data_IF_925579386278
#
_entry.id   IF_925579386278
#
_cell.length_a   1.000
_cell.length_b   1.000
_cell.length_c   1.000
_cell.angle_alpha   90.00
_cell.angle_beta   90.00
_cell.angle_gamma   90.00
#
_symmetry.space_group_name_H-M   'P 1'
#
loop_
_entity.id
_entity.type
_entity.pdbx_description
1 polymer ?
#
# COMPACT_ATOMS: atom_id res chain seq x y z
N UNK A 1 3.14 15.96 9.07
CA UNK A 1 3.96 16.90 9.45
C UNK A 1 3.53 17.82 10.97
N UNK A 2 4.64 17.82 11.81
CA UNK A 2 4.29 18.59 13.18
C UNK A 2 4.51 19.80 12.80
N UNK A 3 3.61 21.10 12.54
CA UNK A 3 3.45 22.45 12.45
C UNK A 3 2.91 22.98 13.91
N UNK A 4 2.43 24.17 13.75
CA UNK A 4 2.39 25.32 14.74
C UNK A 4 1.25 24.92 15.70
N UNK A 5 -0.27 23.75 15.03
CA UNK A 5 -1.11 23.78 15.91
C UNK A 5 -0.86 22.55 16.75
N UNK A 6 0.34 21.60 16.44
CA UNK A 6 0.53 20.34 16.99
C UNK A 6 0.92 21.08 18.18
N UNK A 7 2.29 21.76 18.16
CA UNK A 7 2.89 22.39 18.99
C UNK A 7 2.29 23.15 20.47
N UNK A 8 1.21 23.93 20.15
CA UNK A 8 0.39 24.84 21.04
C UNK A 8 -0.55 23.53 21.91
N UNK A 9 -0.30 21.72 21.72
CA UNK A 9 -1.14 21.37 22.21
C UNK A 9 -0.16 20.31 22.98
N UNK A 10 1.16 20.45 23.03
CA UNK A 10 2.09 19.88 23.70
C UNK A 10 2.40 20.27 25.10
N UNK A 11 2.67 19.57 25.90
CA UNK A 11 3.22 20.44 27.37
C UNK A 11 4.64 21.11 27.31
N UNK A 12 4.60 22.49 27.89
CA UNK A 12 5.42 23.08 28.12
C UNK A 12 6.86 22.51 28.49
N UNK A 13 7.20 21.52 28.90
CA UNK A 13 8.10 20.64 29.52
C UNK A 13 8.46 19.90 28.47
N UNK A 14 7.73 19.37 27.14
CA UNK A 14 8.43 18.59 26.19
C UNK A 14 9.12 19.11 25.88
N UNK A 15 9.98 17.52 24.63
CA UNK A 15 11.57 17.74 23.91
C UNK A 15 10.60 17.04 22.68
N UNK A 16 11.15 17.87 21.66
CA UNK A 16 10.89 16.97 20.19
C UNK A 16 12.12 16.48 19.77
N UNK A 17 12.23 15.30 19.25
CA UNK A 17 13.68 14.52 18.64
C UNK A 17 12.78 14.53 17.48
N UNK A 18 14.14 14.91 16.34
CA UNK A 18 13.64 14.57 14.41
C UNK A 18 15.02 13.99 14.61
N UNK A 19 14.99 12.59 14.65
CA UNK A 19 16.24 11.88 13.72
C UNK A 19 15.90 10.77 12.32
N UNK A 20 14.77 11.47 11.97
CA UNK A 20 13.94 10.54 10.83
C UNK A 20 14.20 10.68 9.40
N UNK A 21 13.28 12.03 9.15
CA UNK A 21 13.40 12.94 7.72
C UNK A 21 13.43 14.29 8.51
N UNK A 22 13.72 15.20 7.35
CA UNK A 22 13.79 16.86 6.77
C UNK A 22 12.31 16.42 6.46
N UNK A 23 11.41 17.52 7.05
CA UNK A 23 10.27 18.12 6.67
C UNK A 23 9.17 17.17 7.61
N UNK A 24 9.16 16.48 8.73
CA UNK A 24 8.47 15.94 9.51
C UNK A 24 8.12 16.60 10.70
N UNK A 25 9.11 17.99 10.65
CA UNK A 25 8.32 19.04 11.82
C UNK A 25 8.97 19.57 11.00
N UNK A 26 7.69 21.12 10.99
CA UNK A 26 7.66 22.30 10.40
C UNK A 26 8.90 23.20 11.34
N UNK A 27 9.94 23.74 10.62
CA UNK A 27 10.97 24.33 10.95
C UNK A 27 11.26 25.69 11.89
N UNK A 28 10.07 26.62 10.94
CA UNK A 28 9.82 27.43 11.19
C UNK A 28 8.66 27.55 12.92
N UNK A 29 7.97 27.08 12.55
CA UNK A 29 6.75 26.86 13.56
C UNK A 29 7.84 25.80 15.17
N UNK A 30 8.77 25.20 14.79
CA UNK A 30 9.73 24.79 15.92
C UNK A 30 10.69 25.47 16.52
N UNK A 31 10.99 26.43 15.61
CA UNK A 31 11.69 27.82 16.30
C UNK A 31 10.76 28.83 16.81
N UNK A 32 9.24 29.07 16.21
CA UNK A 32 8.49 30.31 17.33
C UNK A 32 7.91 28.96 18.14
N UNK A 33 8.06 28.17 18.56
CA UNK A 33 7.32 27.02 19.91
C UNK A 33 9.11 26.96 20.74
N UNK A 34 9.67 27.37 20.51
CA UNK A 34 10.80 27.27 21.36
C UNK A 34 11.23 28.61 21.94
N UNK A 35 11.29 29.64 21.11
CA UNK A 35 11.54 31.04 21.42
C UNK A 35 10.57 30.97 22.28
N UNK A 36 8.59 30.91 22.23
CA UNK A 36 8.16 31.43 22.79
C UNK A 36 7.91 30.48 24.29
N UNK A 37 8.34 29.42 24.10
CA UNK A 37 8.72 28.80 25.36
C UNK A 37 7.81 28.01 25.44
N UNK A 38 6.41 27.13 24.34
CA UNK A 38 5.61 26.90 24.54
C UNK A 38 6.48 24.80 24.49
N UNK A 39 7.43 24.53 24.60
CA UNK A 39 8.20 22.97 24.75
C UNK A 39 9.42 23.52 25.17
N UNK A 40 9.80 23.12 26.42
CA UNK A 40 11.17 23.05 26.37
C UNK A 40 12.11 22.42 25.79
N UNK A 41 12.34 22.17 24.60
CA UNK A 41 13.39 21.96 23.88
C UNK A 41 13.32 20.88 22.49
N UNK A 42 14.72 20.86 22.04
CA UNK A 42 14.80 19.70 20.29
C UNK A 42 15.91 19.37 20.47
N UNK A 43 15.79 18.07 19.64
CA UNK A 43 16.75 17.29 19.36
C UNK A 43 17.00 16.87 17.43
N UNK A 44 17.06 17.50 16.96
CA UNK A 44 17.51 17.07 15.18
C UNK A 44 19.12 17.08 14.91
N UNK A 45 18.39 16.03 13.85
CA UNK A 45 19.25 15.29 12.96
C UNK A 45 19.28 15.52 11.57
N UNK A 46 18.33 15.68 11.25
CA UNK A 46 17.47 15.55 9.92
C UNK A 46 16.91 17.38 9.51
N UNK A 47 17.37 17.68 8.08
CA UNK A 47 16.47 19.41 7.85
C UNK A 47 15.66 18.89 6.51
N UNK A 48 15.13 20.07 6.13
CA UNK A 48 14.14 20.07 4.87
C UNK A 48 15.36 20.34 4.02
N UNK A 49 16.17 21.36 3.68
CA UNK A 49 17.04 21.81 2.77
C UNK A 49 18.48 21.01 3.53
N UNK A 50 18.88 19.94 2.98
CA UNK A 50 20.58 19.82 3.48
C UNK A 50 21.74 19.84 2.22
N UNK A 51 22.68 20.58 2.66
CA UNK A 51 23.48 20.94 3.49
C UNK A 51 22.56 22.22 4.56
N UNK A 52 22.24 22.07 5.81
CA UNK A 52 22.17 22.98 6.41
C UNK A 52 22.64 23.75 7.14
N UNK A 53 22.85 25.30 7.05
CA UNK A 53 23.71 26.05 7.96
C UNK A 53 23.78 27.15 9.06
N UNK A 54 22.85 27.38 8.56
CA UNK A 54 21.88 28.67 9.60
C UNK A 54 20.27 28.74 9.56
N UNK A 55 19.59 27.62 10.01
CA UNK A 55 18.78 27.18 10.70
C UNK A 55 18.68 28.39 11.58
N UNK A 56 17.57 29.28 12.19
CA UNK A 56 16.86 29.81 12.99
C UNK A 56 17.22 29.51 14.56
N UNK A 57 16.98 28.18 15.10
CA UNK A 57 17.24 27.58 16.36
C UNK A 57 18.52 26.43 16.30
N UNK A 58 19.50 27.31 15.05
CA UNK A 58 20.73 26.97 15.33
C UNK A 58 21.06 27.44 16.79
N UNK A 59 21.64 27.38 17.63
CA UNK A 59 22.71 28.23 18.95
C UNK A 59 21.94 28.64 19.86
N UNK A 60 20.45 27.93 20.02
CA UNK A 60 19.65 28.13 21.10
C UNK A 60 20.02 27.04 22.07
N UNK A 61 19.98 27.66 23.33
CA UNK A 61 21.00 26.62 24.29
C UNK A 61 19.78 25.43 24.58
N UNK A 62 18.61 25.34 24.55
CA UNK A 62 18.10 24.39 24.79
C UNK A 62 17.56 23.11 23.13
N UNK A 63 18.06 23.89 22.44
CA UNK A 63 18.53 22.72 20.94
C UNK A 63 19.48 22.42 20.97
N UNK A 64 19.50 20.64 20.43
CA UNK A 64 20.60 19.88 20.19
C UNK A 64 20.47 19.65 18.32
N UNK A 65 21.77 20.00 17.94
CA UNK A 65 21.74 19.28 16.70
C UNK A 65 22.54 19.18 16.09
N UNK A 66 22.69 17.51 15.18
CA UNK A 66 23.85 16.83 14.73
C UNK A 66 23.46 17.05 12.99
N UNK A 67 25.15 17.00 12.31
CA UNK A 67 24.65 16.79 10.92
C UNK A 67 24.36 15.57 10.32
N UNK A 68 23.39 15.14 10.26
CA UNK A 68 22.55 13.89 9.39
C UNK A 68 24.01 12.87 9.75
N UNK A 69 24.20 12.86 11.28
CA UNK A 69 24.87 11.73 11.87
C UNK A 69 24.08 10.18 12.22
N UNK A 70 22.76 9.91 11.70
CA UNK A 70 22.00 8.94 12.37
C UNK A 70 23.16 7.52 11.83
N UNK A 71 23.24 7.63 10.47
CA UNK A 71 24.05 6.27 9.98
C UNK A 71 25.58 6.88 9.76
N UNK A 72 26.02 7.46 9.96
CA UNK A 72 27.59 7.92 10.66
C UNK A 72 28.35 7.18 11.43
N UNK A 73 28.27 5.79 11.40
CA UNK A 73 29.12 4.90 12.62
C UNK A 73 29.13 3.87 11.63
N UNK A 74 30.79 3.29 12.41
CA UNK A 74 31.55 2.36 11.61
C UNK A 74 30.90 1.35 11.35
N UNK A 75 29.96 0.82 11.96
CA UNK A 75 29.10 -0.57 12.41
C UNK A 75 28.09 -0.41 11.25
N UNK A 76 27.30 0.39 10.81
CA UNK A 76 26.27 1.00 10.01
C UNK A 76 26.93 0.85 8.22
N UNK A 77 28.08 1.64 8.43
CA UNK A 77 28.73 1.77 7.19
C UNK A 77 29.22 0.55 6.44
N UNK A 78 29.78 -0.30 7.86
CA UNK A 78 30.37 -2.19 7.46
C UNK A 78 29.48 -2.93 6.60
N UNK A 79 27.76 -2.63 7.53
CA UNK A 79 26.48 -3.78 7.09
C UNK A 79 26.09 -3.01 5.38
N UNK A 80 26.29 -1.53 5.35
CA UNK A 80 26.29 -0.98 4.32
C UNK A 80 26.63 -1.29 2.99
N UNK A 81 28.33 -1.46 3.43
CA UNK A 81 28.88 -1.95 2.16
C UNK A 81 29.02 -3.72 2.33
N UNK A 82 28.72 -4.39 3.01
CA UNK A 82 28.66 -5.70 2.49
C UNK A 82 27.23 -6.04 2.11
N UNK A 83 26.19 -5.26 2.16
CA UNK A 83 25.16 -5.38 1.34
C UNK A 83 25.05 -5.45 -0.16
N UNK A 84 25.76 -4.04 0.03
CA UNK A 84 26.37 -3.77 -1.58
C UNK A 84 27.05 -4.64 -2.19
N UNK A 85 27.77 -5.02 -1.88
CA UNK A 85 29.03 -5.51 -2.37
C UNK A 85 27.80 -7.58 -2.86
N UNK A 86 27.60 -7.73 -2.08
CA UNK A 86 26.14 -8.99 -1.92
C UNK A 86 25.59 -9.09 -3.38
N UNK A 87 25.14 -7.32 -3.31
CA UNK A 87 23.73 -7.17 -4.37
C UNK A 87 24.34 -6.91 -5.54
N UNK A 88 25.89 -6.63 -5.94
CA UNK A 88 26.42 -6.39 -7.21
C UNK A 88 26.96 -7.79 -7.28
N UNK A 89 27.41 -8.56 -6.61
CA UNK A 89 27.87 -10.28 -7.18
C UNK A 89 26.90 -10.76 -7.58
N UNK A 90 25.50 -11.11 -7.24
CA UNK A 90 24.45 -10.98 -7.53
C UNK A 90 23.56 -10.38 -8.52
N UNK A 91 23.90 -9.52 -8.83
CA UNK A 91 23.95 -8.87 -10.52
C UNK A 91 24.38 -8.99 -11.32
N UNK A 92 25.95 -9.12 -11.42
CA UNK A 92 26.88 -9.71 -12.27
C UNK A 92 26.78 -11.12 -12.44
N UNK A 93 26.54 -12.11 -11.74
CA UNK A 93 25.83 -13.64 -11.88
C UNK A 93 24.62 -13.47 -12.56
N UNK A 94 23.84 -12.24 -12.96
CA UNK A 94 22.63 -12.55 -13.95
C UNK A 94 21.56 -12.89 -12.79
N UNK A 95 21.99 -12.79 -11.38
CA UNK A 95 20.88 -13.49 -10.51
C UNK A 95 19.77 -12.28 -9.85
N UNK A 96 18.73 -12.37 -9.50
CA UNK A 96 17.70 -11.64 -8.65
C UNK A 96 18.71 -11.22 -7.60
N UNK A 97 18.50 -9.75 -7.85
CA UNK A 97 18.91 -8.66 -6.73
C UNK A 97 18.02 -8.04 -6.05
N UNK A 98 18.05 -8.75 -4.77
CA UNK A 98 17.06 -8.70 -3.72
C UNK A 98 16.91 -6.98 -3.24
N UNK A 99 18.21 -6.11 -3.33
CA UNK A 99 18.18 -4.38 -2.72
C UNK A 99 17.88 -3.57 -4.04
N UNK A 100 17.62 -4.43 -5.10
CA UNK A 100 17.81 -3.56 -6.14
C UNK A 100 16.29 -2.38 -6.41
N UNK A 101 16.48 -0.71 -6.24
CA UNK A 101 15.35 -0.17 -6.11
C UNK A 101 14.95 0.07 -7.07
N UNK A 102 15.54 -0.68 -8.30
CA UNK A 102 14.27 -0.69 -9.29
C UNK A 102 15.07 -2.17 -9.94
N UNK A 103 13.27 -2.90 -10.97
CA UNK A 103 13.95 -4.45 -10.95
C UNK A 103 14.83 -4.46 -11.89
N UNK A 104 15.46 -4.90 -11.22
CA UNK A 104 16.73 -6.20 -12.41
C UNK A 104 16.91 -6.82 -11.69
N UNK A 105 16.39 -8.10 -11.52
CA UNK A 105 16.99 -9.46 -10.97
C UNK A 105 16.14 -10.12 -11.80
N UNK A 106 17.40 -11.09 -12.76
CA UNK A 106 17.08 -12.34 -13.66
C UNK A 106 16.99 -12.15 -15.28
N UNK A 107 16.54 -13.10 -15.80
CA UNK A 107 15.87 -12.62 -17.30
C UNK A 107 14.38 -13.32 -16.69
N UNK A 108 13.72 -12.31 -16.23
CA UNK A 108 12.15 -12.43 -15.84
C UNK A 108 11.44 -12.63 -17.68
N UNK A 109 10.79 -14.26 -17.38
CA UNK A 109 10.05 -14.61 -18.33
C UNK A 109 9.13 -13.31 -18.78
N UNK A 110 8.97 -13.19 -20.50
CA UNK A 110 7.90 -12.26 -21.18
C UNK A 110 6.71 -12.83 -20.67
N UNK A 111 5.96 -13.61 -20.26
CA UNK A 111 4.84 -14.23 -19.88
C UNK A 111 4.62 -13.57 -18.24
N UNK A 112 5.65 -13.98 -17.74
CA UNK A 112 5.28 -13.22 -16.17
C UNK A 112 5.28 -11.80 -15.68
N UNK A 113 6.16 -11.22 -17.02
CA UNK A 113 6.94 -9.52 -16.47
C UNK A 113 5.54 -8.71 -16.49
N UNK A 114 4.36 -8.93 -17.57
CA UNK A 114 2.92 -7.94 -17.32
C UNK A 114 2.55 -8.33 -15.83
N UNK A 115 2.50 -9.67 -15.00
CA UNK A 115 1.72 -10.03 -14.37
C UNK A 115 2.19 -9.09 -12.75
N UNK A 116 3.46 -8.53 -13.15
CA UNK A 116 3.97 -7.90 -11.72
C UNK A 116 3.24 -6.43 -11.79
N UNK A 117 3.19 -5.79 -12.72
CA UNK A 117 2.01 -4.50 -12.09
C UNK A 117 0.74 -4.79 -11.79
N UNK A 118 0.39 -5.89 -11.91
CA UNK A 118 -1.25 -6.53 -11.61
C UNK A 118 -1.50 -7.21 -10.21
N UNK A 119 -0.16 -7.78 -10.29
CA UNK A 119 -0.36 -8.45 -8.59
C UNK A 119 -0.09 -7.32 -7.83
N UNK A 120 0.79 -6.35 -7.95
CA UNK A 120 1.13 -4.57 -6.86
C UNK A 120 -0.35 -4.16 -6.37
N UNK A 121 -1.24 -3.86 -7.54
CA UNK A 121 -2.47 -3.01 -7.92
C UNK A 121 -3.19 -4.13 -7.16
N UNK A 122 -3.36 -5.60 -7.08
CA UNK A 122 -4.30 -6.49 -6.43
C UNK A 122 -3.68 -6.49 -4.81
N UNK A 123 -2.71 -6.33 -4.76
CA UNK A 123 -1.65 -6.37 -2.88
C UNK A 123 -3.07 -4.51 -2.35
N UNK A 124 -2.74 -3.63 -2.84
CA UNK A 124 -3.54 -2.07 -3.09
C UNK A 124 -4.67 -3.01 -2.74
N UNK A 125 -5.56 -3.38 -3.83
CA UNK A 125 -6.98 -3.73 -3.61
C UNK A 125 -7.21 -4.88 -2.33
N UNK A 126 -6.20 -5.52 -2.20
CA UNK A 126 -6.49 -6.28 -1.07
C UNK A 126 -6.12 -6.09 0.35
N UNK A 127 -5.21 -4.84 0.90
CA UNK A 127 -5.05 -3.91 1.67
C UNK A 127 -6.34 -3.34 2.71
N UNK A 128 -6.80 -2.75 1.07
CA UNK A 128 -8.28 -1.70 1.23
C UNK A 128 -9.22 -2.40 0.96
N UNK A 129 -9.46 -3.56 1.49
CA UNK A 129 -10.51 -4.72 1.78
C UNK A 129 -10.52 -4.56 3.09
N UNK A 130 -8.96 -5.05 3.61
CA UNK A 130 -8.53 -5.31 4.92
C UNK A 130 -9.20 -4.80 6.03
N UNK A 131 -9.83 -5.60 7.17
CA UNK A 131 -10.27 -4.74 8.25
C UNK A 131 -9.84 -5.22 9.51
N UNK A 132 -8.87 -6.16 9.43
CA UNK A 132 -7.74 -6.33 11.17
C UNK A 132 -6.64 -6.95 10.60
N UNK A 133 -6.27 -7.27 11.67
CA UNK A 133 -4.55 -6.94 11.05
C UNK A 133 -3.85 -8.52 10.62
N UNK A 134 -3.02 -8.88 9.43
CA UNK A 134 -2.97 -9.73 8.63
C UNK A 134 -1.85 -10.85 9.39
N UNK A 135 -2.44 -12.19 9.56
CA UNK A 135 -1.96 -12.99 10.41
C UNK A 135 -0.50 -14.09 9.18
N UNK A 136 -1.84 -14.20 7.84
CA UNK A 136 -1.01 -14.65 6.63
C UNK A 136 -1.08 -14.31 5.42
N UNK A 137 -0.73 -14.40 4.36
CA UNK A 137 -0.48 -13.92 2.87
C UNK A 137 -0.01 -15.12 2.28
N UNK A 138 -0.88 -15.69 1.24
CA UNK A 138 -0.73 -16.63 0.30
C UNK A 138 -0.98 -15.68 -0.98
N UNK A 139 0.08 -15.88 -1.57
CA UNK A 139 0.74 -15.79 -3.22
C UNK A 139 -0.01 -16.81 -4.21
N UNK A 140 -0.74 -16.39 -4.80
CA UNK A 140 -1.41 -17.99 -5.78
C UNK A 140 -1.51 -17.55 -7.22
N UNK A 141 -0.50 -18.31 -7.58
CA UNK A 141 -0.19 -18.30 -9.37
C UNK A 141 -0.80 -19.18 -10.13
N UNK A 142 -1.95 -19.60 -10.51
CA UNK A 142 -2.59 -19.93 -11.12
C UNK A 142 -2.36 -20.43 -13.20
N UNK A 143 -2.30 -21.05 -13.55
CA UNK A 143 -2.39 -21.37 -15.37
C UNK A 143 -1.09 -21.49 -15.76
N UNK A 144 -0.46 -21.38 -17.10
CA UNK A 144 0.36 -21.67 -18.10
C UNK A 144 1.50 -21.41 -17.20
N UNK A 145 1.67 -19.67 -16.70
CA UNK A 145 2.77 -19.28 -16.02
C UNK A 145 3.21 -19.93 -14.98
N UNK A 146 2.72 -20.87 -14.18
CA UNK A 146 2.93 -21.47 -12.72
C UNK A 146 4.13 -21.96 -13.13
N UNK A 147 4.69 -22.73 -14.09
CA UNK A 147 5.45 -23.34 -14.52
C UNK A 147 6.96 -22.85 -14.58
N UNK A 148 7.03 -21.65 -14.69
CA UNK A 148 8.12 -20.61 -14.71
C UNK A 148 8.38 -20.48 -13.29
N UNK A 149 9.91 -19.54 -13.25
CA UNK A 149 10.28 -18.64 -12.43
C UNK A 149 9.09 -17.56 -11.47
N UNK A 150 8.06 -17.64 -10.51
CA UNK A 150 7.44 -16.69 -10.46
C UNK A 150 7.51 -16.13 -8.95
N UNK A 151 8.87 -16.25 -8.89
CA UNK A 151 9.00 -15.49 -7.13
C UNK A 151 9.40 -14.04 -7.26
N UNK A 152 9.43 -13.17 -8.67
CA UNK A 152 9.11 -12.12 -8.33
C UNK A 152 7.54 -11.63 -8.08
N UNK A 153 6.35 -12.78 -8.42
CA UNK A 153 4.98 -11.82 -8.45
C UNK A 153 5.12 -11.78 -6.78
N UNK A 154 5.60 -12.87 -5.95
CA UNK A 154 5.33 -13.30 -4.47
C UNK A 154 5.86 -11.67 -4.04
N UNK A 155 6.91 -11.12 -4.13
CA UNK A 155 7.46 -10.20 -3.78
C UNK A 155 6.94 -8.49 -4.80
N UNK A 156 6.65 -8.72 -5.33
CA UNK A 156 5.41 -8.08 -6.16
C UNK A 156 4.16 -7.56 -5.68
N UNK A 157 3.77 -9.09 -4.87
CA UNK A 157 1.95 -8.60 -3.64
C UNK A 157 2.41 -7.96 -2.88
N UNK A 158 3.20 -8.57 -2.00
CA UNK A 158 3.80 -8.09 -0.95
C UNK A 158 4.49 -6.39 -0.78
N UNK A 159 4.89 -6.21 -1.91
CA UNK A 159 4.64 -4.51 -2.09
C UNK A 159 3.96 -4.04 -2.02
N UNK A 160 3.16 -4.54 -2.97
CA UNK A 160 1.32 -3.59 -2.91
C UNK A 160 0.65 -4.12 -1.91
N UNK A 161 0.68 -5.01 -1.06
CA UNK A 161 -0.20 -4.92 0.47
C UNK A 161 0.80 -4.34 1.47
N UNK A 162 1.62 -3.91 1.58
CA UNK A 162 2.34 -2.80 2.66
C UNK A 162 2.66 -1.31 1.86
N UNK A 163 2.30 -1.19 0.69
CA UNK A 163 2.48 0.16 0.28
C UNK A 163 1.89 1.27 0.71
N UNK A 164 0.22 1.06 1.23
CA UNK A 164 -0.72 1.91 2.01
C UNK A 164 -0.36 1.66 3.66
N UNK A 165 0.25 1.30 4.27
CA UNK A 165 -0.10 0.45 5.55
C UNK A 165 1.84 0.83 6.41
N UNK A 166 2.48 1.15 5.53
CA UNK A 166 3.54 1.91 6.02
C UNK A 166 4.22 2.77 6.15
N UNK A 167 4.68 3.63 6.36
CA UNK A 167 5.63 4.89 6.62
C UNK A 167 6.84 4.94 5.97
N UNK A 168 7.32 3.77 5.81
CA UNK A 168 8.71 3.55 5.15
C UNK A 168 8.45 3.37 3.54
N UNK A 169 9.27 3.51 2.60
CA UNK A 169 9.00 2.73 1.20
C UNK A 169 9.18 1.73 1.17
N UNK A 170 8.32 1.24 0.25
CA UNK A 170 8.35 -0.41 0.14
C UNK A 170 8.80 -1.10 -1.03
N UNK A 171 9.56 -1.88 -1.18
CA UNK A 171 10.37 -2.08 -2.20
C UNK A 171 10.21 -3.12 -2.46
N UNK A 172 11.03 -4.23 -2.94
CA UNK A 172 10.76 -5.77 -3.13
C UNK A 172 11.53 -6.38 -2.75
N UNK A 173 12.73 -5.83 -1.98
CA UNK A 173 13.23 -6.04 -1.10
C UNK A 173 12.92 -6.10 0.10
N UNK A 174 12.32 -4.77 0.81
CA UNK A 174 11.95 -4.88 2.33
C UNK A 174 10.51 -5.55 2.37
N UNK A 175 9.66 -5.87 1.34
CA UNK A 175 8.48 -6.11 1.69
C UNK A 175 8.21 -7.51 2.28
N UNK A 176 9.16 -8.35 2.34
CA UNK A 176 9.53 -9.74 2.83
C UNK A 176 9.69 -9.01 4.60
N UNK A 177 10.52 -8.45 4.42
CA UNK A 177 11.20 -8.00 5.67
C UNK A 177 10.28 -7.24 6.92
N UNK A 178 9.37 -6.58 6.16
CA UNK A 178 8.19 -5.57 6.74
C UNK A 178 7.03 -7.10 7.29
N UNK A 179 6.95 -7.66 5.89
CA UNK A 179 5.72 -9.13 6.82
C UNK A 179 6.60 -9.58 7.53
N UNK A 180 7.60 -10.26 7.72
CA UNK A 180 8.60 -11.24 8.75
C UNK A 180 8.52 -10.22 10.17
N UNK A 181 8.97 -8.95 9.97
CA UNK A 181 8.95 -8.39 11.53
C UNK A 181 7.97 -7.68 12.13
N UNK A 182 6.16 -8.79 11.26
CA UNK A 182 5.25 -8.03 11.66
C UNK A 182 4.63 -9.41 11.90
N UNK A 183 4.74 -10.40 12.07
CA UNK A 183 4.78 -11.75 12.09
C UNK A 183 3.91 -12.52 10.88
N UNK A 184 3.64 -12.17 9.57
CA UNK A 184 2.79 -12.58 8.83
C UNK A 184 3.70 -13.67 8.12
N UNK A 185 3.33 -14.71 8.19
CA UNK A 185 3.72 -16.02 7.46
C UNK A 185 3.58 -15.46 5.56
N UNK A 186 3.68 -15.48 5.12
CA UNK A 186 4.25 -15.64 3.42
C UNK A 186 4.36 -16.82 3.04
N UNK A 187 3.32 -17.11 1.65
CA UNK A 187 3.74 -18.24 1.16
C UNK A 187 3.12 -18.03 -0.27
N UNK A 188 4.21 -18.82 -1.43
CA UNK A 188 3.70 -18.94 -2.44
C UNK A 188 3.31 -20.15 -2.98
N UNK A 189 2.24 -20.03 -4.07
CA UNK A 189 1.56 -21.63 -4.11
C UNK A 189 1.16 -21.14 -5.83
N UNK A 190 1.54 -22.62 -6.17
CA UNK A 190 1.48 -22.20 -7.81
C UNK A 190 0.65 -23.35 -8.84
N UNK A 191 0.09 -23.16 -9.08
CA UNK A 191 -1.25 -24.52 -10.02
C UNK A 191 -0.94 -24.40 -10.86
N UNK A 192 -0.72 -25.32 -12.17
CA UNK A 192 -0.99 -25.26 -13.27
C UNK A 192 -2.72 -25.34 -14.18
N UNK A 193 -3.63 -25.46 -13.17
CA UNK A 193 -5.11 -25.77 -13.19
C UNK A 193 -5.47 -23.87 -13.28
N UNK A 194 -5.96 -23.47 -14.45
CA UNK A 194 -6.83 -22.50 -14.13
C UNK A 194 -8.00 -22.52 -15.02
N UNK A 195 -9.53 -22.54 -14.14
CA UNK A 195 -11.07 -22.29 -15.21
C UNK A 195 -11.05 -21.60 -15.97
N UNK A 196 -11.23 -20.69 -15.76
CA UNK A 196 -11.49 -19.06 -16.70
C UNK A 196 -10.46 -18.69 -17.63
N UNK A 197 -9.51 -18.46 -16.84
CA UNK A 197 -8.66 -17.87 -17.72
C UNK A 197 -7.38 -18.38 -18.48
N UNK A 198 -6.20 -17.69 -18.75
CA UNK A 198 -5.13 -18.56 -19.37
C UNK A 198 -4.06 -18.67 -17.94
N UNK A 199 -4.10 -17.37 -17.06
CA UNK A 199 -3.55 -17.55 -15.99
C UNK A 199 -4.38 -16.53 -14.67
N UNK A 200 -4.03 -17.14 -13.74
CA UNK A 200 -5.13 -15.86 -12.75
C UNK A 200 -4.09 -15.60 -11.35
N UNK A 201 -3.69 -14.31 -11.10
CA UNK A 201 -3.17 -14.37 -9.61
C UNK A 201 -3.99 -14.01 -8.67
N UNK A 202 -3.75 -14.23 -7.49
CA UNK A 202 -4.85 -14.45 -6.33
C UNK A 202 -3.51 -13.75 -5.25
N UNK A 203 -4.17 -13.15 -4.62
CA UNK A 203 -3.81 -12.79 -3.57
C UNK A 203 -4.96 -13.48 -2.18
N UNK A 204 -4.56 -14.36 -0.93
CA UNK A 204 -5.33 -14.64 -0.02
C UNK A 204 -4.51 -13.97 1.20
N UNK A 205 -5.33 -13.98 2.43
CA UNK A 205 -4.84 -13.64 3.63
C UNK A 205 -6.02 -14.11 4.96
N UNK A 206 -5.02 -14.24 5.47
CA UNK A 206 -6.09 -14.71 7.12
C UNK A 206 -5.96 -13.56 7.90
N UNK A 207 -7.01 -13.12 8.50
CA UNK A 207 -6.94 -11.99 9.73
C UNK A 207 -7.05 -12.33 10.99
N UNK A 208 -6.62 -11.47 11.66
CA UNK A 208 -6.80 -11.85 13.39
C UNK A 208 -7.93 -12.25 13.71
N UNK A 209 -9.04 -12.56 13.71
CA UNK A 209 -10.30 -12.38 13.73
C UNK A 209 -10.74 -13.62 13.45
N UNK A 210 -10.15 -14.37 12.48
CA UNK A 210 -10.21 -15.92 12.02
C UNK A 210 -11.18 -15.56 10.16
N UNK A 211 -11.38 -13.97 10.43
CA UNK A 211 -12.00 -14.08 8.26
C UNK A 211 -10.69 -14.17 7.22
N UNK A 212 -11.52 -14.24 6.37
CA UNK A 212 -10.28 -14.57 5.21
C UNK A 212 -10.62 -14.07 3.98
N UNK A 213 -9.87 -12.89 3.25
CA UNK A 213 -10.05 -12.00 2.69
C UNK A 213 -9.25 -12.65 1.42
N UNK A 214 -9.40 -12.35 0.28
CA UNK A 214 -8.96 -12.50 -1.12
C UNK A 214 -8.96 -11.81 -2.78
N UNK A 215 -8.63 -11.58 -3.32
CA UNK A 215 -8.88 -10.86 -4.58
C UNK A 215 -7.98 -11.38 -5.36
N UNK A 216 -8.39 -11.65 -6.55
CA UNK A 216 -7.91 -12.71 -8.01
C UNK A 216 -7.75 -11.28 -9.12
N UNK A 217 -6.77 -11.69 -10.27
CA UNK A 217 -6.94 -10.56 -11.34
C UNK A 217 -6.59 -11.81 -12.13
N UNK A 218 -6.55 -11.02 -13.74
CA UNK A 218 -5.81 -11.70 -14.93
C UNK A 218 -5.45 -10.06 -16.14
N UNK A 219 -4.72 -11.17 -17.20
CA UNK A 219 -4.66 -9.91 -18.14
C UNK A 219 -5.49 -10.87 -19.42
N UNK A 220 -5.84 -9.43 -20.07
CA UNK A 220 -7.38 -10.15 -21.17
C UNK A 220 -6.94 -9.24 -22.41
N UNK A 221 -6.29 -10.17 -23.19
CA UNK A 221 -6.71 -9.95 -24.70
C UNK A 221 -4.97 -9.27 -25.13
N UNK A 222 -4.80 -9.15 -26.89
CA UNK A 222 -3.40 -8.45 -27.30
C UNK A 222 -2.44 -7.16 -26.52
N UNK A 223 -4.15 -6.62 -25.42
CA UNK A 223 -3.21 -5.57 -24.96
C UNK A 223 -3.47 -5.80 -23.47
N UNK A 224 -2.97 -6.47 -22.86
CA UNK A 224 -2.92 -7.38 -21.67
C UNK A 224 -3.32 -6.04 -20.59
N UNK A 225 -4.65 -5.96 -21.00
CA UNK A 225 -6.05 -5.42 -20.08
C UNK A 225 -6.16 -6.10 -18.69
N UNK A 226 -5.50 -5.63 -17.82
CA UNK A 226 -6.14 -5.79 -16.22
C UNK A 226 -6.64 -5.91 -15.86
N UNK A 227 -7.76 -7.01 -15.29
CA UNK A 227 -8.75 -6.78 -14.39
C UNK A 227 -9.09 -7.81 -13.42
N UNK A 228 -9.77 -6.93 -12.61
CA UNK A 228 -10.23 -7.91 -11.63
C UNK A 228 -11.11 -8.80 -11.71
N UNK A 229 -10.66 -9.90 -11.45
CA UNK A 229 -11.86 -11.34 -11.85
C UNK A 229 -11.86 -11.87 -10.32
N UNK A 230 -11.99 -11.88 -9.01
CA UNK A 230 -12.42 -12.46 -8.13
C UNK A 230 -12.26 -11.33 -7.03
N UNK A 231 -13.10 -11.66 -5.54
CA UNK A 231 -13.43 -10.74 -4.88
C UNK A 231 -13.78 -11.48 -3.96
N UNK A 232 -13.44 -12.01 -2.25
CA UNK A 232 -13.50 -12.54 -1.51
C UNK A 232 -14.65 -13.77 -1.69
N UNK A 233 -14.14 -14.50 -3.33
CA UNK A 233 -15.08 -15.66 -3.53
C UNK A 233 -16.26 -15.16 -4.60
N UNK A 234 -16.59 -14.10 -4.75
CA UNK A 234 -17.34 -13.33 -5.81
C UNK A 234 -16.61 -13.53 -7.43
N UNK A 235 -17.15 -14.05 -8.24
CA UNK A 235 -16.68 -13.85 -9.97
C UNK A 235 -17.50 -12.12 -10.10
N UNK A 236 -16.27 -11.59 -10.59
CA UNK A 236 -16.37 -10.26 -11.06
C UNK A 236 -15.49 -10.30 -12.29
N UNK A 237 -15.55 -9.54 -13.21
CA UNK A 237 -14.76 -8.97 -14.50
C UNK A 237 -14.51 -7.58 -14.88
N UNK A 238 -14.13 -6.85 -14.24
CA UNK A 238 -13.84 -5.22 -14.38
C UNK A 238 -12.40 -5.08 -14.30
N UNK A 239 -12.22 -3.65 -15.50
CA UNK A 239 -10.91 -3.46 -15.74
C UNK A 239 -10.40 -2.67 -14.22
N UNK A 240 -9.20 -3.17 -13.65
CA UNK A 240 -8.57 -1.99 -12.91
C UNK A 240 -8.59 -0.44 -13.00
N UNK A 241 -9.53 0.21 -12.73
CA UNK A 241 -8.81 2.02 -12.57
C UNK A 241 -8.22 2.29 -11.40
N UNK A 242 -8.11 3.62 -11.53
CA UNK A 242 -6.89 4.32 -10.31
C UNK A 242 -7.90 4.15 -9.10
N UNK A 243 -9.28 4.70 -9.15
CA UNK A 243 -10.31 4.97 -8.44
C UNK A 243 -11.18 3.70 -8.55
N UNK A 244 -11.36 3.07 -7.35
CA UNK A 244 -12.15 1.84 -7.44
C UNK A 244 -13.34 2.12 -6.05
N UNK A 245 -14.36 1.89 -6.15
CA UNK A 245 -15.27 1.82 -4.85
C UNK A 245 -15.68 0.09 -4.97
N UNK A 246 -15.65 -0.44 -3.61
CA UNK A 246 -16.31 -1.52 -3.18
C UNK A 246 -17.42 -1.68 -2.41
N UNK A 247 -18.09 -1.97 -2.58
CA UNK A 247 -19.58 -2.14 -1.54
C UNK A 247 -20.14 -3.22 -1.68
N UNK A 248 -20.60 -4.10 -0.34
CA UNK A 248 -20.91 -5.68 0.33
C UNK A 248 -22.10 -4.68 0.97
N UNK A 249 -23.15 -5.41 0.42
CA UNK A 249 -24.48 -5.18 0.86
C UNK A 249 -25.37 -6.38 0.99
N UNK A 250 -26.93 -6.39 1.51
CA UNK A 250 -27.67 -7.53 1.35
C UNK A 250 -28.61 -6.81 0.19
N UNK A 251 -29.23 -7.98 -0.52
CA UNK A 251 -29.41 -7.82 -2.23
C UNK A 251 -31.24 -7.35 -1.45
N UNK A 252 -31.78 -6.14 -1.83
CA UNK A 252 -32.66 -5.84 -1.97
C UNK A 252 -32.91 -4.42 -3.21
N UNK A 253 -34.56 -3.84 -3.51
CA UNK A 253 -34.80 -3.33 -4.04
C UNK A 253 -34.30 -1.75 -3.93
N UNK A 254 -33.71 -1.19 -4.99
CA UNK A 254 -33.18 0.47 -4.62
C UNK A 254 -31.92 0.50 -4.71
N UNK A 255 -31.36 -0.49 -3.72
CA UNK A 255 -29.36 -0.36 -3.75
C UNK A 255 -28.66 0.50 -4.95
N UNK A 256 -28.66 -0.03 -5.80
CA UNK A 256 -28.20 0.21 -6.86
C UNK A 256 -28.37 2.31 -7.58
N UNK A 257 -29.91 2.49 -7.27
CA UNK A 257 -30.54 3.82 -7.76
C UNK A 257 -29.68 4.50 -6.54
N UNK A 258 -29.87 4.12 -4.79
CA UNK A 258 -29.49 5.10 -4.49
C UNK A 258 -27.50 5.57 -4.44
N UNK A 259 -26.75 4.45 -4.40
CA UNK A 259 -25.33 4.78 -4.68
C UNK A 259 -25.43 5.51 -6.24
N UNK A 260 -25.57 4.92 -7.09
CA UNK A 260 -25.87 5.81 -8.25
C UNK A 260 -26.01 7.32 -8.14
N UNK A 261 -27.61 7.75 -7.00
CA UNK A 261 -27.72 8.69 -6.41
C UNK A 261 -26.96 9.83 -5.66
N UNK A 262 -26.90 9.29 -4.81
CA UNK A 262 -25.19 9.62 -3.71
C UNK A 262 -23.89 10.29 -4.89
N UNK A 263 -23.47 9.65 -5.53
CA UNK A 263 -22.23 9.80 -6.36
C UNK A 263 -22.58 11.03 -7.10
N UNK A 264 -23.91 11.10 -7.88
CA UNK A 264 -24.31 11.83 -8.70
C UNK A 264 -24.81 13.39 -7.90
N UNK A 265 -25.09 13.13 -6.67
CA UNK A 265 -25.20 14.35 -6.25
C UNK A 265 -23.95 15.09 -5.24
N UNK A 266 -22.94 14.57 -5.75
CA UNK A 266 -21.39 14.80 -5.53
C UNK A 266 -20.61 14.82 -6.21
N UNK A 267 -21.04 15.17 -7.95
CA UNK A 267 -20.48 15.00 -8.83
C UNK A 267 -19.28 14.07 -9.03
N UNK A 268 -19.72 13.14 -9.01
CA UNK A 268 -19.08 11.96 -9.08
C UNK A 268 -19.54 10.70 -10.01
N UNK A 269 -18.49 10.46 -11.28
CA UNK A 269 -18.82 10.07 -12.42
C UNK A 269 -18.44 7.94 -12.09
N UNK A 270 -19.32 7.68 -12.59
CA UNK A 270 -19.18 6.07 -12.47
C UNK A 270 -18.46 5.52 -14.10
N UNK A 271 -17.43 5.36 -14.01
CA UNK A 271 -16.92 4.80 -15.52
C UNK A 271 -17.18 2.91 -15.92
N UNK A 272 -17.78 2.87 -14.95
CA UNK A 272 -17.87 1.18 -15.02
C UNK A 272 -18.37 1.12 -13.52
N UNK A 273 -19.42 -0.49 -14.20
CA UNK A 273 -19.93 -0.92 -12.76
C UNK A 273 -20.05 -2.23 -12.91
N UNK A 274 -19.93 -3.34 -11.96
CA UNK A 274 -19.94 -4.61 -11.80
C UNK A 274 -20.74 -4.82 -10.34
N UNK A 275 -22.03 -5.97 -10.74
CA UNK A 275 -22.48 -6.45 -9.45
C UNK A 275 -22.71 -7.90 -9.59
N UNK A 276 -22.09 -8.78 -8.14
CA UNK A 276 -22.16 -9.96 -8.27
C UNK A 276 -22.65 -10.24 -7.19
N UNK A 277 -23.48 -11.73 -7.59
CA UNK A 277 -23.98 -12.30 -5.97
C UNK A 277 -23.71 -13.69 -5.98
N UNK A 278 -23.59 -14.21 -5.13
CA UNK A 278 -23.45 -15.52 -4.96
C UNK A 278 -24.89 -16.61 -4.68
N UNK A 279 -25.83 -16.16 -4.44
CA UNK A 279 -27.50 -16.76 -4.47
C UNK A 279 -28.35 -15.53 -4.32
N UNK A 280 -29.38 -15.61 -4.79
CA UNK A 280 -30.72 -14.53 -4.35
C UNK A 280 -31.55 -14.19 -3.60
N UNK A 281 -30.81 -12.80 -3.11
CA UNK A 281 -31.14 -12.51 -1.54
C UNK A 281 -30.60 -12.47 -0.70
N UNK A 282 -29.34 -12.68 -1.26
CA UNK A 282 -28.40 -12.90 -0.38
C UNK A 282 -27.27 -11.77 -0.30
N UNK A 283 -25.94 -11.91 0.30
CA UNK A 283 -25.22 -10.79 0.16
C UNK A 283 -24.46 -10.66 -1.60
N UNK A 284 -24.26 -9.33 -1.90
CA UNK A 284 -23.79 -8.61 -3.22
C UNK A 284 -22.44 -8.08 -2.87
N UNK A 285 -22.19 -8.04 -3.65
CA UNK A 285 -21.06 -6.82 -4.16
C UNK A 285 -20.75 -6.29 -5.01
N UNK A 286 -20.59 -4.87 -5.39
CA UNK A 286 -20.57 -3.72 -6.39
C UNK A 286 -19.05 -3.86 -6.06
N UNK A 287 -18.48 -3.68 -7.69
CA UNK A 287 -17.44 -2.42 -7.51
C UNK A 287 -17.96 -1.58 -8.79
N UNK A 288 -17.20 -0.21 -8.37
CA UNK A 288 -17.65 0.63 -9.20
C UNK A 288 -15.90 1.26 -9.61
N UNK A 289 -15.56 1.26 -10.98
CA UNK A 289 -14.88 2.03 -11.63
C UNK A 289 -15.45 3.50 -11.48
N UNK A 290 -14.48 4.81 -10.65
CA UNK A 290 -15.07 6.13 -11.02
C UNK A 290 -13.80 7.04 -11.36
N UNK A 291 -14.27 7.98 -11.43
CA UNK A 291 -13.63 9.13 -12.26
C UNK A 291 -12.31 9.90 -11.08
N UNK A 292 -12.62 10.06 -10.28
CA UNK A 292 -11.66 10.61 -8.80
C UNK A 292 -12.05 9.75 -7.91
N UNK A 293 -11.32 10.23 -7.09
CA UNK A 293 -11.60 9.58 -5.55
C UNK A 293 -12.25 10.20 -4.89
N UNK A 294 -13.08 9.43 -3.52
CA UNK A 294 -14.25 9.82 -3.07
C UNK A 294 -14.15 10.18 -1.72
N UNK A 295 -14.45 11.68 -1.05
CA UNK A 295 -14.54 12.12 0.29
C UNK A 295 -15.44 10.82 1.05
N UNK A 296 -14.45 10.65 2.17
CA UNK A 296 -14.86 9.57 3.16
C UNK A 296 -16.26 10.18 3.72
N UNK A 297 -16.74 11.06 3.30
CA UNK A 297 -17.90 11.51 3.66
C UNK A 297 -19.30 10.91 2.83
N UNK A 298 -18.73 10.55 1.61
CA UNK A 298 -19.76 10.38 0.63
C UNK A 298 -19.91 8.49 0.53
N UNK A 299 -18.67 8.06 0.79
CA UNK A 299 -18.31 6.74 1.42
C UNK A 299 -19.47 6.57 2.52
N UNK A 300 -19.53 7.32 3.32
CA UNK A 300 -20.46 7.22 4.89
C UNK A 300 -21.69 7.32 4.82
N UNK A 301 -21.99 8.34 3.68
CA UNK A 301 -23.61 8.22 2.89
C UNK A 301 -24.18 7.27 2.32
N UNK A 302 -23.09 6.64 1.08
CA UNK A 302 -23.33 5.16 0.77
C UNK A 302 -23.82 4.31 1.79
N UNK A 303 -22.70 4.18 2.87
CA UNK A 303 -22.61 3.02 3.36
C UNK A 303 -24.53 3.07 4.48
N UNK A 304 -24.13 4.39 4.98
CA UNK A 304 -25.73 4.57 5.86
C UNK A 304 -26.56 4.77 4.89
N UNK A 305 -27.16 5.14 3.98
CA UNK A 305 -27.79 5.24 2.58
C UNK A 305 -28.50 3.55 2.02
N UNK A 306 -27.71 2.62 2.20
CA UNK A 306 -27.87 0.90 1.86
C UNK A 306 -27.69 0.46 2.52
N UNK A 307 -27.38 0.79 4.36
CA UNK A 307 -27.23 -0.17 5.22
C UNK A 307 -26.06 -1.37 4.85
N UNK A 308 -25.28 -1.15 4.11
CA UNK A 308 -23.90 -1.64 3.80
C UNK A 308 -23.36 -2.42 5.10
N UNK A 309 -22.81 -3.44 4.15
CA UNK A 309 -22.19 -3.56 5.38
C UNK A 309 -19.94 -3.41 5.76
N UNK A 310 -20.12 -3.01 3.97
CA UNK A 310 -18.54 -2.65 3.83
C UNK A 310 -19.00 -1.37 2.68
N UNK A 311 -18.15 -0.56 2.85
CA UNK A 311 -18.07 0.75 1.69
C UNK A 311 -16.46 0.65 1.62
N UNK A 312 -15.82 0.92 0.76
CA UNK A 312 -14.35 1.00 0.63
C UNK A 312 -14.14 1.51 -0.39
N UNK A 313 -13.17 3.07 -0.50
CA UNK A 313 -12.52 3.34 -1.85
C UNK A 313 -11.13 2.34 -2.07
N UNK A 314 -10.66 2.13 -3.01
CA UNK A 314 -9.58 1.89 -3.36
C UNK A 314 -8.68 3.31 -4.03
N UNK A 315 -7.87 3.70 -3.66
CA UNK A 315 -7.24 4.12 -4.57
C UNK A 315 -5.67 3.73 -5.00
N UNK A 316 -5.29 3.79 -6.02
CA UNK A 316 -4.76 3.03 -7.22
C UNK A 316 -3.48 4.39 -8.00
N UNK A 317 -3.63 5.92 -7.21
CA UNK A 317 -2.88 7.20 -7.52
C UNK A 317 -1.88 6.55 -6.90
N UNK A 318 -0.52 6.87 -7.73
CA UNK A 318 1.05 7.01 -7.07
C UNK A 318 0.98 8.17 -5.99
#
# INVERSE_FOLDING_TARGET
MLGADAFKKMKETAYVVNVARGGLIDEEALHEALEDGQIAGAGIDVFVKEPSTDLPFFGMDNVIVTPHLGASTDEAQEKAGVSVAKSVRLALAGELVPDAVNVAGGVIASDVRPGIPLIEKLGRIFTALTHASLTQIDVEVAGEISSLDVKVLELAALKGVFADVVTEQVSYVNAPVIAEQRGINTRLITTPEAEDYRNVLTIRGALSDGSQISVAGTLTGPKQVQKLVGVNGYDVEIPISEHLVVVSYADRPGVIGTIGHILGMNNINIGGMQVARQSEGGQVLALLTIDTSVPQQVLEAIKAGIGADMVREVDLED
#
